data_IF_597163605823
#
_entry.id   IF_597163605823
#
_cell.length_a   1.000
_cell.length_b   1.000
_cell.length_c   1.000
_cell.angle_alpha   90.00
_cell.angle_beta   90.00
_cell.angle_gamma   90.00
#
_symmetry.space_group_name_H-M   'P 1'
#
loop_
_entity.id
_entity.type
_entity.pdbx_description
1 polymer ?
#
# COMPACT_ATOMS: atom_id res chain seq x y z
N UNK A 1 33.55 10.90 37.96
CA UNK A 1 32.38 11.64 38.12
C UNK A 1 31.78 12.56 37.02
N UNK A 2 30.72 12.17 36.69
CA UNK A 2 30.06 12.67 35.72
C UNK A 2 29.00 13.84 35.92
N UNK A 3 28.92 15.00 35.69
CA UNK A 3 28.19 16.14 35.97
C UNK A 3 27.84 17.26 34.72
N UNK A 4 26.95 16.64 33.93
CA UNK A 4 25.67 17.42 33.73
C UNK A 4 25.89 18.63 33.18
N UNK A 5 25.52 18.76 32.10
CA UNK A 5 24.68 19.56 31.64
C UNK A 5 23.44 19.35 30.07
N UNK A 6 22.61 18.98 30.80
CA UNK A 6 21.21 19.01 29.85
C UNK A 6 20.94 19.92 29.87
N UNK A 7 21.04 20.71 28.56
CA UNK A 7 20.75 21.98 27.71
C UNK A 7 19.25 22.32 28.16
N UNK A 8 19.37 23.46 28.98
CA UNK A 8 17.96 24.28 28.90
C UNK A 8 16.72 24.41 27.75
N UNK A 9 17.40 24.10 26.58
CA UNK A 9 16.66 24.03 25.34
C UNK A 9 15.70 22.82 25.27
N UNK A 10 16.17 21.78 26.24
CA UNK A 10 15.30 20.73 26.04
C UNK A 10 14.30 20.46 27.16
N UNK A 11 14.24 21.50 27.73
CA UNK A 11 12.81 21.87 28.89
C UNK A 11 11.68 22.78 28.55
N UNK A 12 12.16 23.45 26.93
CA UNK A 12 11.09 23.81 26.00
C UNK A 12 10.19 23.31 25.36
N UNK A 13 10.68 22.31 24.95
CA UNK A 13 9.92 21.02 24.22
C UNK A 13 9.06 20.38 24.54
N UNK A 14 8.77 20.46 25.94
CA UNK A 14 8.21 19.32 27.20
C UNK A 14 7.31 20.64 28.02
N UNK A 15 7.05 21.86 27.44
CA UNK A 15 6.89 23.27 28.12
C UNK A 15 4.47 22.54 27.69
N UNK A 16 4.13 22.37 28.62
CA UNK A 16 2.62 22.30 28.29
C UNK A 16 2.28 23.28 27.97
N UNK A 17 1.59 24.00 26.99
CA UNK A 17 0.86 24.80 26.80
C UNK A 17 -0.58 24.62 27.53
N UNK A 18 -0.23 25.82 28.53
CA UNK A 18 -1.58 25.95 29.85
C UNK A 18 -2.25 26.93 28.85
N UNK A 19 -3.60 25.72 28.04
CA UNK A 19 -4.63 26.15 27.46
C UNK A 19 -5.62 26.95 28.44
N UNK A 20 -6.49 27.88 28.31
CA UNK A 20 -7.64 27.99 29.17
C UNK A 20 -8.64 27.10 28.38
N UNK A 21 -9.45 27.00 29.51
CA UNK A 21 -10.49 25.63 28.79
C UNK A 21 -11.37 26.48 27.71
N UNK A 22 -11.55 27.77 26.78
CA UNK A 22 -12.22 28.15 26.12
C UNK A 22 -11.28 27.83 24.84
N UNK A 23 -9.70 28.48 25.23
CA UNK A 23 -9.25 27.97 24.06
C UNK A 23 -8.79 26.18 23.94
N UNK A 24 -8.59 25.57 24.54
CA UNK A 24 -9.16 24.21 24.38
C UNK A 24 -10.18 23.91 23.12
N UNK A 25 -11.33 24.08 24.13
CA UNK A 25 -12.30 23.87 22.99
C UNK A 25 -12.23 24.27 21.77
N UNK A 26 -11.69 25.49 21.41
CA UNK A 26 -11.86 26.05 20.25
C UNK A 26 -10.84 25.51 19.65
N UNK A 27 -9.83 24.96 19.96
CA UNK A 27 -8.71 24.05 19.30
C UNK A 27 -9.42 22.75 18.91
N UNK A 28 -9.98 21.92 20.16
CA UNK A 28 -10.39 20.99 20.04
C UNK A 28 -11.33 20.96 18.42
N UNK A 29 -12.46 22.15 18.25
CA UNK A 29 -13.42 22.41 17.69
C UNK A 29 -13.17 22.71 16.09
N UNK A 30 -11.82 23.23 16.32
CA UNK A 30 -10.97 23.19 14.83
C UNK A 30 -10.02 22.05 14.34
N UNK A 31 -9.64 21.00 15.15
CA UNK A 31 -9.39 19.91 14.93
C UNK A 31 -10.37 18.76 14.19
N UNK A 32 -11.91 19.24 14.27
CA UNK A 32 -12.78 18.01 14.01
C UNK A 32 -12.61 17.94 12.69
N UNK A 33 -11.86 17.85 11.50
CA UNK A 33 -11.57 17.89 9.86
C UNK A 33 -10.23 16.57 10.30
N UNK A 34 -10.53 15.66 10.39
CA UNK A 34 -9.49 14.36 10.96
C UNK A 34 -7.94 15.22 11.23
N UNK A 35 -7.48 14.36 12.20
CA UNK A 35 -6.22 15.25 12.97
C UNK A 35 -5.17 14.24 11.89
N UNK A 36 -4.34 15.50 11.35
CA UNK A 36 -3.34 14.92 10.14
C UNK A 36 -2.41 13.60 10.69
N UNK A 37 -2.31 13.00 11.30
CA UNK A 37 -1.94 11.47 12.15
C UNK A 37 -2.62 10.87 11.49
N UNK A 38 -3.85 10.82 11.39
CA UNK A 38 -5.02 9.75 11.29
C UNK A 38 -4.94 9.83 9.39
N UNK A 39 -4.64 10.93 9.00
CA UNK A 39 -4.57 11.46 7.38
C UNK A 39 -3.85 10.50 7.01
N UNK A 40 -2.01 10.64 7.42
CA UNK A 40 -1.03 10.12 7.12
C UNK A 40 -1.00 8.43 7.07
N UNK A 41 -1.97 7.91 7.93
CA UNK A 41 -2.28 6.79 8.13
C UNK A 41 -3.01 6.27 7.33
N UNK A 42 -4.28 7.11 7.06
CA UNK A 42 -5.27 6.24 5.87
C UNK A 42 -4.10 6.30 4.74
N UNK A 43 -3.57 7.47 4.52
CA UNK A 43 -2.58 7.92 3.29
C UNK A 43 -1.60 6.65 2.68
N UNK A 44 -0.99 6.23 3.80
CA UNK A 44 -0.22 4.92 3.61
C UNK A 44 -0.66 3.64 3.83
N UNK A 45 -2.20 3.25 4.11
CA UNK A 45 -2.94 2.15 3.89
C UNK A 45 -3.27 2.00 2.39
N UNK A 46 -3.37 3.56 2.16
CA UNK A 46 -4.31 3.64 0.44
C UNK A 46 -3.21 3.27 -0.39
N UNK A 47 -1.92 3.65 -0.34
CA UNK A 47 -0.62 4.02 -0.87
C UNK A 47 -0.07 2.18 -1.01
N UNK A 48 0.05 1.59 0.33
CA UNK A 48 0.00 0.13 0.07
C UNK A 48 -0.53 -0.56 -0.64
N UNK A 49 -1.46 -0.42 -0.65
CA UNK A 49 -3.00 -1.53 -1.38
C UNK A 49 -2.78 -0.80 -2.93
N UNK A 50 -2.71 0.37 -3.19
CA UNK A 50 -2.38 0.94 -4.22
C UNK A 50 -1.70 0.26 -5.02
N UNK A 51 -0.28 0.40 -4.45
CA UNK A 51 0.79 -0.69 -4.73
C UNK A 51 0.84 -1.70 -5.11
N UNK A 52 0.48 -2.56 -4.11
CA UNK A 52 -0.17 -4.16 -4.40
C UNK A 52 -1.13 -4.54 -6.19
N UNK A 53 -2.52 -3.36 -5.79
CA UNK A 53 -3.08 -3.34 -6.95
C UNK A 53 -3.00 -3.44 -8.34
N UNK A 54 -1.85 -1.73 -8.55
CA UNK A 54 -0.98 -1.41 -9.71
C UNK A 54 0.12 -2.70 -10.69
N UNK A 55 1.21 -2.87 -9.35
CA UNK A 55 2.14 -4.16 -9.79
C UNK A 55 1.91 -5.39 -9.64
N UNK A 56 0.57 -5.96 -9.36
CA UNK A 56 0.53 -7.54 -9.39
C UNK A 56 1.19 -7.71 -10.87
N UNK A 57 1.17 -6.81 -11.83
CA UNK A 57 1.56 -7.67 -12.90
C UNK A 57 2.69 -6.89 -13.43
N UNK A 58 3.19 -6.15 -13.07
CA UNK A 58 4.72 -5.78 -13.68
C UNK A 58 5.25 -6.69 -14.29
N UNK A 59 5.84 -5.98 -14.94
CA UNK A 59 7.74 -6.95 -15.97
C UNK A 59 9.07 -6.02 -15.48
N UNK A 60 8.74 -4.82 -15.28
CA UNK A 60 9.44 -4.04 -14.88
C UNK A 60 10.39 -4.39 -13.36
N UNK A 61 11.70 -3.88 -12.99
CA UNK A 61 11.99 -5.13 -11.81
C UNK A 61 11.98 -4.10 -10.69
N UNK A 62 11.25 -2.77 -10.86
CA UNK A 62 11.29 -1.83 -9.93
C UNK A 62 9.50 -1.76 -9.48
N UNK A 63 9.01 -1.61 -10.04
CA UNK A 63 7.73 -2.37 -10.15
C UNK A 63 7.19 -3.54 -9.37
N UNK A 64 7.95 -4.57 -10.11
CA UNK A 64 7.88 -6.05 -9.01
C UNK A 64 8.28 -5.37 -7.46
N UNK A 65 9.36 -5.15 -7.35
CA UNK A 65 9.88 -4.98 -5.62
C UNK A 65 8.68 -3.80 -5.33
N UNK A 66 8.43 -3.01 -5.84
CA UNK A 66 7.32 -2.04 -5.00
C UNK A 66 5.89 -3.34 -4.42
N UNK A 67 5.35 -4.04 -5.55
CA UNK A 67 4.26 -4.99 -5.02
C UNK A 67 5.14 -5.61 -4.23
N UNK A 68 6.41 -6.49 -4.24
CA UNK A 68 7.28 -7.33 -3.45
C UNK A 68 6.78 -7.03 -1.92
N UNK A 69 7.53 -5.55 -2.03
CA UNK A 69 7.88 -4.99 -0.77
C UNK A 69 6.07 -4.77 0.04
N UNK A 70 5.08 -4.33 -0.54
CA UNK A 70 3.71 -3.85 -0.39
C UNK A 70 3.23 -5.20 -0.24
N UNK A 71 3.17 -6.30 -0.23
CA UNK A 71 2.61 -8.09 -0.18
C UNK A 71 3.67 -7.76 1.09
N UNK A 72 5.02 -7.88 1.43
CA UNK A 72 5.49 -8.56 2.60
C UNK A 72 5.19 -7.66 4.02
N UNK A 73 4.92 -5.96 3.62
CA UNK A 73 4.31 -5.24 4.66
C UNK A 73 2.85 -5.86 5.15
N UNK A 74 2.03 -5.84 3.71
CA UNK A 74 0.71 -6.31 4.15
C UNK A 74 0.70 -7.32 4.90
N UNK A 75 1.25 -9.08 5.06
CA UNK A 75 1.24 -9.80 4.98
C UNK A 75 2.13 -10.46 6.72
N UNK A 76 3.11 -8.79 7.01
CA UNK A 76 3.19 -9.54 8.31
C UNK A 76 2.97 -8.97 9.40
N UNK A 77 3.43 -10.26 10.38
CA UNK A 77 2.35 -10.19 11.75
C UNK A 77 3.37 -9.36 13.14
N UNK A 78 4.35 -8.01 12.46
CA UNK A 78 4.76 -7.14 13.38
C UNK A 78 3.79 -6.52 13.83
N UNK A 79 4.15 -6.03 15.09
CA UNK A 79 3.19 -5.17 15.74
C UNK A 79 4.66 -4.06 16.69
N UNK A 80 5.61 -4.36 16.85
CA UNK A 80 6.67 -3.22 17.52
C UNK A 80 6.93 -2.24 16.29
N UNK A 81 6.45 -1.65 15.38
CA UNK A 81 6.62 -0.93 14.49
C UNK A 81 5.56 0.17 14.19
N UNK A 82 4.63 1.39 14.82
CA UNK A 82 3.84 1.53 14.91
C UNK A 82 2.89 2.22 13.17
N UNK A 83 3.31 1.99 12.13
CA UNK A 83 3.37 1.71 10.86
C UNK A 83 3.13 0.34 10.55
N UNK A 84 3.33 -0.48 10.98
CA UNK A 84 2.85 -2.08 10.99
C UNK A 84 1.48 -2.14 10.85
N UNK A 85 1.23 -2.72 9.39
CA UNK A 85 0.08 -2.93 9.13
C UNK A 85 -1.41 -3.52 9.88
N UNK A 86 -0.73 -4.37 11.07
CA UNK A 86 -1.98 -4.41 12.07
C UNK A 86 -1.70 -3.32 12.45
N UNK A 87 -1.12 -2.81 13.58
CA UNK A 87 -1.25 -1.74 13.98
C UNK A 87 -2.38 -0.27 12.88
N UNK A 88 -1.63 -0.13 12.14
CA UNK A 88 -2.80 0.85 10.95
C UNK A 88 -4.32 0.52 11.02
N UNK A 89 -4.36 -0.85 11.15
CA UNK A 89 -6.07 -1.24 10.28
C UNK A 89 -6.44 -1.11 12.24
N UNK A 90 -5.73 -1.26 12.91
CA UNK A 90 -6.27 -1.47 14.67
C UNK A 90 -6.88 0.17 14.95
N UNK A 91 -5.74 1.28 14.32
CA UNK A 91 -6.12 2.37 14.26
C UNK A 91 -7.83 3.25 13.51
N UNK A 92 -7.63 2.04 12.54
CA UNK A 92 -8.68 2.53 11.64
C UNK A 92 -10.07 1.84 11.33
N UNK A 93 -9.79 1.20 13.05
CA UNK A 93 -11.15 -0.21 13.20
C UNK A 93 -11.37 -0.91 12.37
N UNK A 94 -9.94 -1.24 11.64
CA UNK A 94 -10.56 -2.34 10.47
C UNK A 94 -10.02 -3.53 11.20
N UNK A 95 -10.38 -5.03 10.40
CA UNK A 95 -10.14 -5.77 10.99
C UNK A 95 -8.70 -6.68 10.01
N UNK A 96 -7.56 -6.92 10.43
CA UNK A 96 -6.25 -6.96 9.42
C UNK A 96 -6.27 -8.46 8.94
N UNK A 97 -7.02 -9.29 9.19
CA UNK A 97 -7.11 -10.28 8.49
C UNK A 97 -7.95 -10.56 7.77
N UNK A 98 -9.17 -9.62 7.67
CA UNK A 98 -10.12 -9.74 6.98
C UNK A 98 -9.83 -8.97 6.27
N UNK A 99 -8.79 -7.74 5.86
CA UNK A 99 -7.77 -7.19 4.52
C UNK A 99 -7.33 -8.33 4.00
N UNK A 100 -6.54 -8.62 5.03
CA UNK A 100 -5.32 -9.76 4.27
C UNK A 100 -6.32 -10.91 3.37
N UNK A 101 -7.41 -11.39 3.49
CA UNK A 101 -8.34 -11.93 2.87
C UNK A 101 -8.76 -12.13 1.86
N UNK A 102 -9.05 -10.35 1.42
CA UNK A 102 -9.94 -10.01 0.80
C UNK A 102 -8.98 -9.72 -0.10
N UNK A 103 -7.67 -9.15 0.19
CA UNK A 103 -6.19 -8.79 -1.11
C UNK A 103 -5.98 -9.96 -1.30
N UNK A 104 -5.90 -11.35 -0.75
CA UNK A 104 -5.36 -12.36 -1.38
C UNK A 104 -6.61 -13.43 -2.48
N UNK A 105 -6.82 -13.14 -1.81
CA UNK A 105 -8.54 -13.86 -2.47
C UNK A 105 -9.05 -12.79 -4.29
N UNK A 106 -8.35 -11.82 -3.96
CA UNK A 106 -8.24 -10.73 -5.15
C UNK A 106 -7.32 -10.80 -5.78
N UNK A 107 -5.90 -11.16 -5.74
CA UNK A 107 -4.86 -11.42 -6.27
C UNK A 107 -5.11 -12.88 -6.91
N UNK A 108 -5.70 -13.96 -6.23
CA UNK A 108 -5.87 -15.42 -6.92
C UNK A 108 -6.89 -15.09 -8.22
N UNK A 109 -7.94 -14.30 -7.51
CA UNK A 109 -8.77 -14.19 -8.75
C UNK A 109 -8.44 -13.53 -10.07
N UNK A 110 -7.33 -12.54 -10.07
CA UNK A 110 -6.80 -11.81 -11.06
C UNK A 110 -5.55 -12.77 -11.85
N UNK A 111 -5.00 -13.64 -11.06
CA UNK A 111 -3.91 -14.33 -11.42
C UNK A 111 -4.60 -15.31 -12.58
N UNK A 112 -6.02 -16.17 -11.99
CA UNK A 112 -6.51 -16.91 -12.67
C UNK A 112 -7.45 -16.28 -14.34
N UNK A 113 -7.96 -15.10 -13.84
CA UNK A 113 -7.92 -14.53 -14.88
C UNK A 113 -7.36 -14.30 -15.91
N UNK A 114 -6.04 -13.99 -16.13
CA UNK A 114 -4.68 -13.69 -16.58
C UNK A 114 -4.47 -15.34 -17.05
N UNK A 115 -4.73 -16.03 -16.55
CA UNK A 115 -4.26 -17.23 -16.77
C UNK A 115 -5.10 -17.98 -18.49
N UNK A 116 -6.43 -17.82 -17.75
CA UNK A 116 -7.35 -17.87 -18.81
C UNK A 116 -7.35 -17.11 -20.01
N UNK A 117 -6.66 -16.22 -20.21
CA UNK A 117 -6.60 -15.01 -21.23
C UNK A 117 -5.48 -15.79 -22.71
N UNK A 118 -6.09 -16.14 -23.54
CA UNK A 118 -6.36 -16.62 -24.78
C UNK A 118 -5.07 -17.98 -25.45
N UNK A 119 -5.45 -18.67 -25.64
CA UNK A 119 -4.30 -19.19 -26.80
C UNK A 119 -4.94 -19.17 -27.88
N UNK A 120 -4.09 -18.41 -28.61
CA UNK A 120 -4.59 -18.44 -30.15
C UNK A 120 -3.11 -18.98 -30.57
N UNK A 121 -4.78 -19.95 -31.75
CA UNK A 121 -4.06 -20.85 -32.51
C UNK A 121 -3.73 -20.12 -33.29
N UNK A 122 -2.43 -20.15 -33.50
CA UNK A 122 -1.51 -20.13 -35.18
C UNK A 122 -1.93 -21.08 -36.26
N UNK A 123 -2.81 -20.52 -37.09
CA UNK A 123 -3.02 -22.08 -37.97
C UNK A 123 -1.76 -21.24 -39.14
N UNK A 124 -0.99 -22.81 -39.48
CA UNK A 124 -0.17 -21.86 -40.08
C UNK A 124 -0.31 -21.62 -41.45
N UNK A 125 0.32 -20.61 -42.16
CA UNK A 125 0.35 -19.77 -43.18
C UNK A 125 1.10 -20.68 -44.24
N UNK A 126 -0.03 -21.43 -44.99
CA UNK A 126 0.58 -22.29 -46.44
C UNK A 126 0.64 -21.52 -47.19
N UNK A 127 1.87 -21.16 -47.92
CA UNK A 127 2.14 -20.63 -48.79
C UNK A 127 0.96 -21.52 -49.77
N UNK A 128 0.82 -20.46 -50.85
CA UNK A 128 -0.20 -20.74 -51.76
C UNK A 128 1.30 -21.73 -52.97
N UNK A 129 0.62 -22.98 -53.44
CA UNK A 129 1.33 -23.80 -54.46
C UNK A 129 1.21 -22.86 -56.08
N UNK A 130 2.57 -22.62 -56.33
CA UNK A 130 3.15 -22.04 -57.37
C UNK A 130 2.75 -22.65 -58.29
N UNK A 131 2.46 -24.09 -58.57
CA UNK A 131 2.60 -25.28 -59.16
C UNK A 131 1.54 -24.56 -60.48
N UNK A 132 0.90 -24.16 -60.48
CA UNK A 132 -0.52 -23.76 -61.41
C UNK A 132 -0.12 -22.41 -62.61
N UNK A 133 1.67 -22.07 -62.28
CA UNK A 133 2.31 -20.89 -63.10
C UNK A 133 2.83 -21.31 -64.81
N UNK A 134 2.15 -21.94 -65.16
CA UNK A 134 2.95 -22.57 -66.55
C UNK A 134 1.14 -23.06 -67.49
N UNK A 135 0.65 -21.88 -67.72
CA UNK A 135 0.34 -21.84 -68.97
C UNK A 135 -0.54 -21.10 -69.26
N UNK A 136 0.38 -20.02 -70.62
CA UNK A 136 -0.02 -18.94 -71.41
C UNK A 136 1.02 -19.18 -72.43
#
# INVERSE_FOLDING_TARGET
>A
MRESIVGERDSRLFQPDVLLPAQFFSTLRRKAPQEPERRLVVAILEDAVDCFHKHLFARDHKARQLFEDSEAWILSDDRDWPFSFANICELLDLNPEYLRRGLLTWKERQLAERSRGKVINLEPYAAPDDSNARVA
#
